data_IF_151276136819
#
_entry.id   IF_151276136819
#
_cell.length_a   1.000
_cell.length_b   1.000
_cell.length_c   1.000
_cell.angle_alpha   90.00
_cell.angle_beta   90.00
_cell.angle_gamma   90.00
#
_symmetry.space_group_name_H-M   'P 1'
#
loop_
_entity.id
_entity.type
_entity.pdbx_description
1 polymer ?
#
# COMPACT_ATOMS: atom_id res chain seq x y z
N UNK A 1 4.79 -42.42 65.39
CA UNK A 1 5.64 -41.63 65.02
C UNK A 1 5.52 -42.64 63.24
N UNK A 2 5.58 -41.94 62.22
CA UNK A 2 6.38 -40.81 61.98
C UNK A 2 5.79 -39.81 61.08
N UNK A 3 6.03 -38.73 61.15
CA UNK A 3 5.67 -37.28 60.18
C UNK A 3 6.61 -37.74 59.08
N UNK A 4 6.22 -37.71 57.81
CA UNK A 4 7.09 -37.77 56.49
C UNK A 4 7.08 -36.09 55.85
N UNK A 5 8.44 -36.03 56.70
CA UNK A 5 9.06 -34.45 56.16
C UNK A 5 8.65 -34.40 54.83
N UNK A 6 7.96 -33.84 54.16
CA UNK A 6 7.86 -33.05 52.87
C UNK A 6 9.49 -31.96 52.77
N UNK A 7 10.15 -32.70 52.28
CA UNK A 7 11.65 -32.64 52.26
C UNK A 7 11.27 -31.44 50.89
N UNK A 8 11.72 -29.95 51.33
CA UNK A 8 11.57 -28.58 50.34
C UNK A 8 12.39 -29.26 48.83
N UNK A 9 11.60 -28.70 47.71
CA UNK A 9 12.44 -28.86 46.47
C UNK A 9 13.31 -27.79 46.35
N UNK A 10 14.67 -28.11 46.03
CA UNK A 10 15.76 -27.48 46.03
C UNK A 10 15.42 -25.77 44.83
N UNK A 11 16.47 -25.11 45.39
CA UNK A 11 16.39 -23.83 44.27
C UNK A 11 16.85 -24.12 43.50
N UNK A 12 17.10 -25.27 42.37
CA UNK A 12 18.03 -25.73 41.20
C UNK A 12 16.21 -26.87 40.93
N UNK A 13 15.54 -27.40 41.00
CA UNK A 13 14.40 -27.97 41.16
C UNK A 13 13.25 -27.11 40.82
N UNK A 14 13.04 -25.81 41.37
CA UNK A 14 12.26 -25.26 41.14
C UNK A 14 12.77 -24.41 39.77
N UNK A 15 13.90 -24.35 39.83
CA UNK A 15 14.60 -23.39 38.70
C UNK A 15 14.25 -23.88 36.84
N UNK A 16 14.40 -25.76 37.19
CA UNK A 16 13.96 -26.78 36.11
C UNK A 16 12.31 -26.60 35.68
N UNK A 17 11.63 -26.79 36.87
CA UNK A 17 10.62 -27.11 36.74
C UNK A 17 9.97 -25.30 35.88
N UNK A 18 10.53 -24.29 36.65
CA UNK A 18 10.00 -22.75 36.00
C UNK A 18 10.33 -22.95 34.28
N UNK A 19 11.65 -23.63 33.92
CA UNK A 19 12.23 -23.72 32.72
C UNK A 19 11.29 -24.43 31.95
N UNK A 20 10.64 -25.41 32.45
CA UNK A 20 9.74 -25.96 31.87
C UNK A 20 8.28 -25.97 31.56
N UNK A 21 7.93 -25.26 33.04
CA UNK A 21 6.93 -24.32 32.30
C UNK A 21 6.44 -23.72 31.27
N UNK A 22 7.94 -22.92 31.02
CA UNK A 22 8.31 -21.67 30.48
C UNK A 22 8.06 -22.44 28.81
N UNK A 23 8.90 -24.06 28.94
CA UNK A 23 8.74 -24.27 27.33
C UNK A 23 7.61 -24.56 27.05
N UNK A 24 6.71 -24.99 27.81
CA UNK A 24 5.12 -25.06 27.74
C UNK A 24 4.15 -24.21 26.45
N UNK A 25 4.88 -22.76 26.89
CA UNK A 25 3.92 -21.85 26.15
C UNK A 25 5.13 -21.68 25.00
N UNK A 26 4.39 -21.68 23.30
CA UNK A 26 4.87 -21.36 22.51
C UNK A 26 5.22 -19.88 22.27
N UNK A 27 6.88 -19.80 21.81
CA UNK A 27 7.58 -18.25 22.16
C UNK A 27 6.19 -17.35 21.12
N UNK A 28 6.44 -15.76 21.48
CA UNK A 28 5.58 -14.67 21.22
C UNK A 28 5.90 -14.68 19.69
N UNK A 29 6.95 -15.19 19.28
CA UNK A 29 7.73 -15.07 17.27
C UNK A 29 6.74 -16.45 17.03
N UNK A 30 6.62 -17.50 17.54
CA UNK A 30 5.90 -18.63 16.80
C UNK A 30 4.62 -18.45 16.91
N UNK A 31 4.01 -17.94 18.31
CA UNK A 31 2.49 -17.55 17.89
C UNK A 31 2.00 -16.03 17.24
N UNK A 32 3.10 -15.69 16.85
CA UNK A 32 2.86 -14.32 15.82
C UNK A 32 2.86 -14.41 14.78
N UNK A 33 3.59 -15.72 14.34
CA UNK A 33 4.01 -16.05 13.03
C UNK A 33 2.71 -17.03 12.47
N UNK A 34 1.95 -18.10 13.33
CA UNK A 34 0.87 -18.87 13.56
C UNK A 34 -0.21 -17.66 13.20
N UNK A 35 -0.52 -16.91 14.09
CA UNK A 35 -1.67 -16.34 14.19
C UNK A 35 -1.81 -15.52 12.21
N UNK A 36 -0.68 -15.12 11.78
CA UNK A 36 -0.30 -14.28 9.81
C UNK A 36 -0.74 -15.35 9.03
N UNK A 37 -0.51 -16.63 9.67
CA UNK A 37 -0.41 -17.74 8.24
C UNK A 37 -1.89 -17.94 8.50
N UNK A 38 -2.45 -17.84 9.43
CA UNK A 38 -3.83 -18.59 9.78
C UNK A 38 -4.83 -17.65 8.89
N UNK A 39 -4.59 -16.45 9.32
CA UNK A 39 -5.31 -15.21 8.76
C UNK A 39 -5.43 -15.05 6.73
N UNK A 40 -3.79 -15.27 6.80
CA UNK A 40 -3.98 -15.33 5.30
C UNK A 40 -4.26 -16.49 4.46
N UNK A 41 -4.57 -17.58 5.17
CA UNK A 41 -5.49 -18.67 4.71
C UNK A 41 -6.84 -18.38 4.79
N UNK A 42 -7.29 -18.17 5.83
CA UNK A 42 -8.42 -17.54 5.68
C UNK A 42 -9.18 -16.47 4.88
N UNK A 43 -7.98 -15.54 4.60
CA UNK A 43 -8.88 -14.22 3.60
C UNK A 43 -8.27 -14.76 2.34
N UNK A 44 -7.11 -15.90 1.73
CA UNK A 44 -7.34 -15.60 0.46
C UNK A 44 -8.32 -16.37 -0.47
N UNK A 45 -8.28 -15.66 -1.08
CA UNK A 45 -9.47 -16.13 -2.33
C UNK A 45 -10.87 -15.95 -1.59
N UNK A 46 -11.43 -14.73 -0.99
CA UNK A 46 -12.16 -14.23 -0.30
C UNK A 46 -12.55 -13.17 -0.63
N UNK A 47 -13.80 -12.42 -0.88
CA UNK A 47 -13.48 -10.93 -0.92
C UNK A 47 -13.74 -10.20 -0.06
N UNK A 48 -12.90 -9.18 0.78
CA UNK A 48 -12.52 -8.45 1.52
C UNK A 48 -13.80 -7.34 1.94
N UNK A 49 -14.50 -6.90 0.59
CA UNK A 49 -15.15 -6.19 0.08
C UNK A 49 -16.62 -6.90 1.17
N UNK A 50 -16.70 -7.87 1.10
CA UNK A 50 -18.19 -9.14 1.34
C UNK A 50 -17.99 -8.78 3.14
N UNK A 51 -16.92 -9.27 3.28
CA UNK A 51 -16.19 -9.33 4.82
C UNK A 51 -16.45 -7.94 5.62
N UNK A 52 -16.20 -7.02 4.92
CA UNK A 52 -15.95 -5.83 5.69
C UNK A 52 -17.54 -4.95 5.81
N UNK A 53 -18.48 -5.23 5.13
CA UNK A 53 -19.63 -5.29 5.23
C UNK A 53 -20.37 -6.12 6.13
N UNK A 54 -19.51 -7.28 6.72
CA UNK A 54 -20.11 -8.21 7.81
C UNK A 54 -19.35 -7.95 8.96
N UNK A 55 -18.57 -6.88 9.04
CA UNK A 55 -17.09 -6.31 9.81
C UNK A 55 -16.20 -7.19 9.90
N UNK A 56 -16.57 -8.78 9.86
CA UNK A 56 -15.94 -9.80 9.77
C UNK A 56 -14.48 -10.08 9.14
N UNK A 57 -13.27 -9.30 9.56
CA UNK A 57 -12.08 -8.26 8.56
C UNK A 57 -10.88 -8.50 9.68
N UNK A 58 -11.23 -9.07 10.66
CA UNK A 58 -10.56 -8.99 12.26
C UNK A 58 -9.39 -10.34 11.99
N UNK A 59 -10.02 -11.22 11.34
CA UNK A 59 -8.84 -12.53 11.51
C UNK A 59 -8.30 -12.79 9.85
N UNK A 60 -8.85 -12.13 9.07
CA UNK A 60 -8.57 -12.55 7.64
C UNK A 60 -7.29 -11.25 7.07
N UNK A 61 -6.38 -11.87 5.95
CA UNK A 61 -5.62 -11.32 5.53
C UNK A 61 -5.83 -11.14 3.99
N UNK A 62 -6.08 -10.81 2.75
CA UNK A 62 -6.66 -10.84 1.86
C UNK A 62 -5.56 -11.02 0.53
N UNK A 63 -4.48 -10.43 0.76
CA UNK A 63 -3.02 -10.50 -0.06
C UNK A 63 -1.60 -10.93 0.51
N UNK A 64 -1.43 -11.88 -0.52
CA UNK A 64 0.16 -12.09 -0.11
C UNK A 64 0.74 -11.30 0.31
N UNK A 65 1.33 -9.97 -0.28
CA UNK A 65 1.86 -8.84 -0.36
C UNK A 65 1.32 -8.03 1.58
N UNK A 66 0.02 -7.78 1.94
CA UNK A 66 -0.30 -7.57 2.90
C UNK A 66 0.39 -8.51 4.57
N UNK A 67 0.37 -9.74 3.99
CA UNK A 67 1.06 -10.48 5.11
C UNK A 67 2.32 -10.46 4.73
N UNK A 68 3.51 -9.65 3.84
CA UNK A 68 4.59 -9.80 4.32
C UNK A 68 5.13 -8.38 4.69
N UNK A 69 4.24 -7.50 4.28
CA UNK A 69 4.29 -6.02 4.81
C UNK A 69 4.36 -6.32 6.52
N UNK A 70 2.93 -7.25 7.09
CA UNK A 70 2.85 -7.49 8.67
C UNK A 70 3.41 -8.15 9.30
N UNK A 71 3.86 -10.03 8.61
CA UNK A 71 5.17 -10.46 8.86
C UNK A 71 6.40 -9.82 9.18
N UNK A 72 6.86 -8.67 8.48
CA UNK A 72 7.89 -7.70 8.69
C UNK A 72 7.70 -6.91 9.71
N UNK A 73 6.90 -6.24 9.82
CA UNK A 73 6.56 -5.47 10.92
C UNK A 73 6.68 -5.65 12.45
N UNK A 74 5.94 -7.54 11.98
CA UNK A 74 6.04 -8.09 13.55
C UNK A 74 7.38 -8.87 13.52
N UNK A 75 8.33 -8.94 12.83
CA UNK A 75 9.79 -9.25 12.75
C UNK A 75 10.28 -8.05 13.63
N UNK A 76 10.59 -6.74 12.81
CA UNK A 76 10.83 -5.74 13.29
C UNK A 76 10.54 -5.35 15.01
N UNK A 77 9.45 -5.42 15.39
CA UNK A 77 8.86 -5.75 16.72
C UNK A 77 9.68 -6.86 17.78
N UNK A 78 9.52 -7.76 16.99
CA UNK A 78 10.20 -9.08 18.01
C UNK A 78 11.69 -8.96 17.92
N UNK A 79 12.42 -8.22 16.93
CA UNK A 79 13.80 -7.99 17.00
C UNK A 79 14.17 -7.37 17.53
N UNK A 80 13.23 -5.94 17.96
CA UNK A 80 13.58 -4.92 18.87
C UNK A 80 13.56 -5.94 20.67
N UNK A 81 12.33 -6.70 20.50
CA UNK A 81 11.62 -6.79 21.98
C UNK A 81 12.79 -8.08 22.22
N UNK A 82 13.63 -8.39 21.59
CA UNK A 82 15.01 -9.42 22.11
C UNK A 82 15.89 -9.00 22.68
N UNK A 83 16.20 -7.86 22.66
CA UNK A 83 16.89 -6.63 23.07
C UNK A 83 17.01 -6.04 24.05
N UNK A 84 15.43 -5.09 23.98
CA UNK A 84 14.82 -4.18 25.03
C UNK A 84 14.42 -4.96 26.26
N UNK A 85 14.00 -6.03 26.13
CA UNK A 85 12.79 -6.59 26.84
C UNK A 85 13.14 -8.45 26.70
N UNK A 86 14.69 -9.06 26.88
CA UNK A 86 14.79 -10.31 26.89
C UNK A 86 13.49 -11.47 27.89
N UNK A 87 13.26 -11.01 28.83
CA UNK A 87 12.17 -11.45 29.49
C UNK A 87 11.18 -11.52 29.10
N UNK A 88 10.30 -10.82 28.04
CA UNK A 88 9.05 -11.27 27.01
C UNK A 88 9.46 -12.77 26.26
N UNK A 89 8.81 -13.64 27.12
CA UNK A 89 8.35 -14.93 26.25
C UNK A 89 7.16 -15.49 26.06
N UNK A 90 6.27 -14.86 26.50
CA UNK A 90 5.51 -15.10 25.71
C UNK A 90 4.50 -13.93 24.99
N UNK A 91 3.45 -14.25 24.26
CA UNK A 91 2.34 -13.28 23.49
C UNK A 91 1.89 -12.33 24.24
N UNK A 92 1.31 -12.59 25.66
CA UNK A 92 1.09 -11.90 26.56
C UNK A 92 1.95 -10.84 27.14
N UNK A 93 3.25 -10.99 27.25
CA UNK A 93 4.34 -10.49 27.69
C UNK A 93 4.75 -9.35 26.57
N UNK A 94 4.52 -10.03 25.34
CA UNK A 94 4.93 -9.23 24.22
C UNK A 94 4.10 -8.09 24.04
N UNK A 95 3.03 -8.22 23.94
CA UNK A 95 1.89 -7.20 24.31
C UNK A 95 2.17 -6.21 25.04
N UNK A 96 1.85 -6.07 26.28
CA UNK A 96 2.37 -5.59 27.03
C UNK A 96 3.75 -4.02 26.71
N UNK A 97 4.22 -4.33 25.89
CA UNK A 97 5.73 -3.51 25.23
C UNK A 97 5.35 -2.57 23.46
N UNK A 98 4.27 -3.21 23.47
CA UNK A 98 3.85 -2.77 22.32
C UNK A 98 3.85 -1.35 22.05
N UNK A 99 3.29 -0.72 23.20
CA UNK A 99 2.98 0.82 23.03
C UNK A 99 4.65 1.52 23.41
N UNK A 100 5.51 0.65 23.76
CA UNK A 100 6.64 1.86 24.15
C UNK A 100 7.53 1.33 22.90
N UNK A 101 7.16 0.10 22.02
CA UNK A 101 7.96 -0.57 20.85
C UNK A 101 7.34 1.29 19.65
N UNK A 102 6.06 1.72 19.78
CA UNK A 102 5.65 2.47 18.93
C UNK A 102 5.99 3.73 19.51
N UNK A 103 6.74 4.03 20.62
CA UNK A 103 6.88 5.01 21.17
C UNK A 103 8.56 5.43 20.62
N UNK A 104 9.32 3.93 20.93
CA UNK A 104 10.78 4.28 20.14
C UNK A 104 10.81 4.61 18.59
N UNK A 105 9.43 3.94 17.93
CA UNK A 105 9.57 4.43 16.80
C UNK A 105 9.42 5.61 16.12
N UNK A 106 8.67 6.83 17.01
CA UNK A 106 8.56 8.01 17.06
C UNK A 106 9.96 8.85 17.39
N UNK A 107 10.32 8.36 18.53
CA UNK A 107 11.87 8.66 19.10
C UNK A 107 12.95 8.71 18.03
N UNK A 108 12.87 7.29 16.87
CA UNK A 108 13.93 7.57 15.99
C UNK A 108 13.17 8.36 14.72
N UNK A 109 12.16 8.58 14.73
CA UNK A 109 11.62 9.86 13.97
C UNK A 109 11.19 9.02 12.35
N UNK A 110 11.06 7.30 12.36
CA UNK A 110 10.35 7.07 11.77
C UNK A 110 8.99 7.58 11.39
N UNK A 111 8.70 7.77 10.01
CA UNK A 111 7.22 8.29 9.27
C UNK A 111 6.41 7.88 10.22
N UNK A 112 5.24 8.56 9.98
CA UNK A 112 4.28 8.31 10.53
C UNK A 112 3.25 7.08 9.75
N UNK A 113 3.74 7.01 8.48
CA UNK A 113 2.66 6.16 7.65
C UNK A 113 3.71 4.14 8.02
N UNK A 114 4.86 4.55 8.16
CA UNK A 114 5.55 3.17 8.75
C UNK A 114 4.95 3.22 10.06
N UNK A 115 4.79 3.85 11.28
CA UNK A 115 4.58 3.66 12.44
C UNK A 115 2.93 3.34 12.17
N UNK A 116 2.34 3.79 11.49
CA UNK A 116 1.09 3.47 11.29
C UNK A 116 0.41 2.27 10.62
N UNK A 117 1.60 1.90 10.04
CA UNK A 117 1.50 0.29 9.30
C UNK A 117 1.96 -0.83 10.66
N UNK A 118 3.27 -0.16 11.30
CA UNK A 118 3.23 -1.21 12.67
C UNK A 118 2.54 -1.00 13.43
N UNK A 119 1.37 -0.27 14.00
CA UNK A 119 0.26 -0.34 15.07
C UNK A 119 -0.88 -1.50 14.25
N UNK A 120 -0.80 -0.99 13.20
CA UNK A 120 -1.90 -1.74 11.99
C UNK A 120 -1.68 -3.53 12.52
N UNK A 121 -0.43 -3.84 11.98
CA UNK A 121 -0.05 -5.13 11.93
C UNK A 121 0.08 -5.70 13.32
N UNK A 122 0.70 -5.02 14.24
CA UNK A 122 0.62 -5.58 15.53
C UNK A 122 -1.03 -5.83 16.44
N UNK A 123 -1.44 -4.71 16.18
CA UNK A 123 -2.57 -4.67 16.49
C UNK A 123 -3.64 -6.35 16.33
N UNK A 124 -3.84 -6.43 14.60
CA UNK A 124 -3.52 -7.99 14.14
C UNK A 124 -3.14 -8.99 14.68
N UNK A 125 -1.61 -9.15 14.95
CA UNK A 125 -0.28 -10.08 15.33
C UNK A 125 -1.37 -10.65 16.73
N UNK A 126 -1.89 -9.05 17.72
CA UNK A 126 -1.99 -9.28 19.25
C UNK A 126 -3.60 -9.66 19.08
N UNK A 127 -4.18 -9.78 18.34
CA UNK A 127 -6.04 -10.17 18.26
C UNK A 127 -6.71 -8.25 18.73
N UNK A 128 -6.08 -7.24 18.85
CA UNK A 128 -6.83 -6.43 20.11
C UNK A 128 -7.14 -4.83 18.69
N UNK A 129 -7.71 -4.12 19.30
CA UNK A 129 -8.11 -2.90 18.42
C UNK A 129 -6.36 -2.01 18.31
N UNK A 130 -6.38 -1.35 17.13
CA UNK A 130 -5.57 -0.48 16.93
C UNK A 130 -5.26 0.83 18.03
N UNK A 131 -7.11 1.25 18.80
CA UNK A 131 -7.32 2.47 19.48
C UNK A 131 -6.74 1.79 20.97
N UNK A 132 -6.39 0.53 21.05
CA UNK A 132 -6.34 0.63 22.57
C UNK A 132 -4.06 0.76 22.37
N UNK A 133 -3.58 0.67 21.81
CA UNK A 133 -2.23 0.95 21.88
C UNK A 133 -2.45 2.98 21.89
N UNK A 134 -1.12 3.67 22.35
CA UNK A 134 -0.92 5.18 21.93
C UNK A 134 -1.71 5.64 20.84
N UNK A 135 -1.46 6.55 20.99
CA UNK A 135 -1.73 7.79 19.67
C UNK A 135 -0.39 7.99 19.21
N UNK A 136 -0.44 7.72 17.85
CA UNK A 136 0.74 7.74 16.66
C UNK A 136 0.47 9.42 16.19
N UNK A 137 1.74 9.88 15.51
CA UNK A 137 1.70 10.90 14.86
C UNK A 137 0.78 10.72 13.45
N UNK A 138 -0.33 12.38 12.74
CA UNK A 138 -1.24 11.53 12.19
C UNK A 138 -0.29 11.35 10.65
N UNK A 139 -1.01 10.70 9.49
CA UNK A 139 -0.45 11.09 8.24
C UNK A 139 -1.42 12.13 7.50
N UNK A 140 -0.22 12.96 7.28
CA UNK A 140 -0.29 13.98 6.48
C UNK A 140 0.48 14.24 5.08
N UNK A 141 -0.78 14.60 4.32
CA UNK A 141 -0.30 14.77 2.83
C UNK A 141 1.12 15.80 2.68
N UNK A 142 1.42 16.57 3.28
CA UNK A 142 2.55 17.16 3.13
C UNK A 142 3.93 16.88 3.61
N UNK A 143 3.65 15.29 4.24
CA UNK A 143 4.87 14.31 4.64
C UNK A 143 5.39 13.23 3.53
N UNK A 144 4.38 12.95 2.60
CA UNK A 144 4.90 12.24 1.60
C UNK A 144 5.72 12.67 1.04
N UNK A 145 6.92 11.99 0.74
CA UNK A 145 8.13 12.17 0.39
C UNK A 145 8.29 11.39 -1.11
N UNK A 146 7.96 9.71 -1.28
CA UNK A 146 7.49 8.68 -1.88
C UNK A 146 7.61 9.13 -2.82
N UNK A 147 8.24 8.95 -4.38
CA UNK A 147 7.57 9.25 -5.59
C UNK A 147 7.65 11.07 -6.42
N UNK A 148 8.14 11.64 -5.63
CA UNK A 148 7.83 13.30 -5.83
C UNK A 148 9.53 13.76 -5.98
N UNK A 149 10.08 13.53 -5.22
CA UNK A 149 11.91 13.54 -5.25
C UNK A 149 12.40 12.30 -6.36
N UNK A 150 13.42 12.45 -7.14
CA UNK A 150 14.30 11.30 -7.31
C UNK A 150 15.12 10.88 -5.96
N UNK A 151 15.16 9.68 -6.39
CA UNK A 151 15.64 8.30 -4.95
C UNK A 151 16.71 7.62 -6.03
N UNK A 152 18.25 7.08 -5.16
CA UNK A 152 19.02 6.54 -5.44
C UNK A 152 18.81 5.20 -6.01
N UNK A 153 17.15 4.48 -5.75
CA UNK A 153 17.21 3.54 -6.77
C UNK A 153 16.54 3.78 -8.35
N UNK A 154 16.68 4.71 -8.77
CA UNK A 154 15.88 4.92 -9.85
C UNK A 154 17.50 4.68 -10.93
N UNK A 155 18.81 4.73 -10.61
CA UNK A 155 19.77 4.80 -11.26
C UNK A 155 20.05 2.94 -11.68
N UNK A 156 19.23 2.13 -11.45
CA UNK A 156 19.04 0.78 -11.63
C UNK A 156 18.39 0.29 -13.39
N UNK A 157 18.25 1.66 -14.42
CA UNK A 157 17.03 1.24 -15.27
C UNK A 157 17.96 2.55 -16.29
N UNK A 158 18.22 2.24 -17.28
CA UNK A 158 19.46 2.97 -18.31
C UNK A 158 18.03 4.21 -18.79
N UNK A 159 18.41 5.23 -18.79
CA UNK A 159 17.87 6.63 -19.38
C UNK A 159 17.17 6.90 -20.29
N UNK A 160 17.60 5.84 -21.28
CA UNK A 160 16.96 5.49 -22.55
C UNK A 160 15.29 4.60 -22.29
N UNK A 161 15.69 3.50 -21.53
CA UNK A 161 15.04 2.54 -20.73
C UNK A 161 13.84 3.58 -20.48
N UNK A 162 13.95 4.05 -18.91
CA UNK A 162 13.43 4.70 -18.14
C UNK A 162 12.46 5.71 -19.03
N UNK A 163 12.80 6.41 -20.02
CA UNK A 163 12.37 7.45 -20.92
C UNK A 163 11.22 6.78 -21.80
N UNK A 164 11.50 5.09 -22.31
CA UNK A 164 10.02 4.72 -22.99
C UNK A 164 9.27 4.63 -22.01
N UNK A 165 9.95 4.16 -21.22
CA UNK A 165 8.58 3.30 -19.85
C UNK A 165 8.16 4.89 -19.39
N UNK A 166 8.22 5.76 -18.95
CA UNK A 166 7.77 7.01 -18.40
C UNK A 166 6.63 7.59 -20.02
N UNK A 167 7.34 7.73 -20.92
CA UNK A 167 6.50 8.23 -21.95
C UNK A 167 5.02 7.01 -22.40
N UNK A 168 4.89 6.06 -22.22
CA UNK A 168 3.70 5.31 -22.18
C UNK A 168 2.99 5.45 -21.03
N UNK A 169 3.67 5.46 -19.46
CA UNK A 169 3.32 5.90 -18.43
C UNK A 169 2.37 7.42 -18.44
N UNK A 170 3.10 7.97 -18.55
CA UNK A 170 2.75 9.21 -18.33
C UNK A 170 1.44 9.36 -19.78
N UNK A 171 1.49 9.02 -20.82
CA UNK A 171 0.92 8.83 -21.51
C UNK A 171 -0.91 8.06 -21.17
N UNK A 172 -0.98 6.95 -20.39
CA UNK A 172 -1.84 5.51 -19.96
C UNK A 172 -2.31 5.76 -18.67
N UNK A 173 -1.38 6.50 -17.97
CA UNK A 173 -1.75 6.39 -16.33
C UNK A 173 -1.74 4.98 -15.53
N UNK A 174 -0.80 3.69 -16.20
CA UNK A 174 -1.17 2.32 -15.69
C UNK A 174 -0.09 2.08 -15.07
N UNK A 175 -0.77 1.29 -13.98
CA UNK A 175 0.24 0.99 -12.54
C UNK A 175 1.16 0.02 -13.27
N UNK A 176 2.53 -0.26 -12.78
CA UNK A 176 3.20 -1.12 -12.68
C UNK A 176 2.78 -2.84 -13.06
N UNK A 177 1.65 -3.13 -12.28
CA UNK A 177 1.59 -4.11 -12.87
C UNK A 177 0.77 -4.70 -13.49
N UNK A 178 -0.05 -3.37 -14.21
CA UNK A 178 -1.00 -3.52 -15.34
C UNK A 178 -0.13 -3.63 -16.45
N UNK A 179 1.20 -2.29 -16.87
CA UNK A 179 2.23 -2.46 -17.80
C UNK A 179 2.48 -3.76 -17.71
N UNK A 180 2.70 -4.58 -17.13
CA UNK A 180 3.48 -6.16 -16.95
C UNK A 180 3.01 -6.79 -17.49
N UNK A 181 1.19 -7.01 -17.66
CA UNK A 181 0.27 -7.48 -18.63
C UNK A 181 -0.42 -6.79 -19.51
N UNK A 182 -0.39 -5.43 -19.94
CA UNK A 182 -0.81 -5.11 -21.06
C UNK A 182 -0.06 -5.53 -22.54
N UNK A 183 -0.95 -5.90 -23.09
CA UNK A 183 -0.31 -6.18 -24.59
C UNK A 183 -1.39 -5.15 -25.97
N UNK A 184 -0.46 -5.38 -26.84
CA UNK A 184 -0.99 -4.95 -28.32
C UNK A 184 -2.13 -4.66 -28.14
N UNK A 185 -2.39 -5.97 -28.40
CA UNK A 185 -3.75 -6.38 -28.42
C UNK A 185 -5.26 -6.09 -27.68
N UNK A 186 -4.44 -5.47 -26.39
CA UNK A 186 -5.50 -4.41 -25.93
C UNK A 186 -5.84 -3.08 -25.78
N UNK A 187 -5.21 -2.80 -27.35
CA UNK A 187 -5.72 -1.45 -27.76
C UNK A 187 -6.80 -1.59 -28.88
N UNK A 188 -7.57 -0.68 -28.80
CA UNK A 188 -9.31 -0.61 -29.60
C UNK A 188 -9.27 0.87 -29.71
N UNK A 189 -10.29 1.21 -30.71
CA UNK A 189 -10.92 2.82 -31.35
C UNK A 189 -12.09 2.47 -30.65
N UNK A 190 -12.51 4.12 -30.58
CA UNK A 190 -14.20 4.16 -30.14
C UNK A 190 -14.57 5.57 -30.51
N UNK A 191 -15.08 5.92 -30.70
CA UNK A 191 -15.53 7.17 -31.66
C UNK A 191 -13.87 8.00 -32.11
N UNK A 192 -13.81 7.22 -32.83
CA UNK A 192 -11.75 7.98 -33.38
C UNK A 192 -11.14 8.36 -32.22
N UNK A 193 -11.52 7.79 -31.21
CA UNK A 193 -10.18 7.99 -30.30
C UNK A 193 -9.77 6.23 -29.72
N UNK A 194 -8.05 6.20 -29.48
CA UNK A 194 -7.48 5.33 -28.66
C UNK A 194 -7.92 5.18 -27.17
N UNK A 195 -7.92 3.56 -27.01
CA UNK A 195 -8.34 3.13 -26.08
C UNK A 195 -7.56 2.32 -25.37
N UNK A 196 -7.25 1.76 -24.40
CA UNK A 196 -6.71 0.43 -23.73
C UNK A 196 -7.61 0.06 -22.86
N UNK A 197 -8.13 -1.39 -22.85
CA UNK A 197 -8.77 -2.05 -22.59
C UNK A 197 -8.06 -2.82 -21.39
N UNK A 198 -7.82 -2.26 -19.91
CA UNK A 198 -6.89 -2.93 -18.79
C UNK A 198 -8.11 -3.52 -17.79
N UNK A 199 -7.81 -4.86 -17.89
CA UNK A 199 -8.38 -5.82 -17.16
C UNK A 199 -7.16 -7.13 -16.34
N UNK A 200 -6.68 -7.04 -17.17
CA UNK A 200 -5.40 -7.79 -16.15
C UNK A 200 -4.25 -7.03 -15.40
N UNK A 201 -4.08 -7.37 -14.34
CA UNK A 201 -3.06 -6.48 -13.21
C UNK A 201 -3.70 -5.77 -12.34
N UNK A 202 -4.72 -5.43 -12.41
CA UNK A 202 -5.95 -4.07 -11.95
C UNK A 202 -5.57 -4.57 -10.38
N UNK A 203 -5.64 -3.67 -9.69
CA UNK A 203 -5.99 -3.68 -8.17
C UNK A 203 -7.22 -4.04 -8.05
N UNK A 204 -7.99 -5.19 -7.55
CA UNK A 204 -8.90 -6.09 -6.91
C UNK A 204 -9.97 -6.92 -7.82
N UNK A 205 -8.81 -6.38 -9.44
CA UNK A 205 -10.04 -7.30 -10.57
C UNK A 205 -10.57 -6.32 -11.01
N UNK A 206 -10.49 -4.86 -10.75
CA UNK A 206 -11.61 -3.96 -11.73
C UNK A 206 -11.66 -3.63 -12.90
N UNK A 207 -11.57 -4.09 -14.36
CA UNK A 207 -11.87 -3.59 -15.45
C UNK A 207 -11.60 -2.25 -15.84
N UNK A 208 -11.35 -1.60 -16.48
CA UNK A 208 -11.15 -0.48 -17.32
C UNK A 208 -10.84 0.23 -18.32
N UNK A 209 -11.42 0.93 -19.35
CA UNK A 209 -10.79 1.73 -20.44
C UNK A 209 -9.94 2.68 -19.76
N UNK A 210 -8.85 3.12 -20.95
CA UNK A 210 -7.98 4.04 -20.58
C UNK A 210 -8.07 4.67 -21.61
N UNK A 211 -8.08 5.92 -22.13
CA UNK A 211 -7.65 6.72 -23.00
C UNK A 211 -5.96 7.32 -23.17
N UNK A 212 -5.47 7.01 -24.40
CA UNK A 212 -4.54 7.31 -24.52
C UNK A 212 -4.39 8.76 -24.66
N UNK A 213 -3.19 9.47 -23.61
CA UNK A 213 -3.13 10.74 -24.03
C UNK A 213 -1.91 11.26 -23.74
N UNK A 214 -1.05 11.60 -24.76
CA UNK A 214 0.26 11.85 -24.93
C UNK A 214 0.46 13.57 -24.43
N UNK A 215 1.83 13.91 -24.43
CA UNK A 215 1.65 15.59 -24.03
C UNK A 215 1.49 15.93 -25.33
N UNK A 216 1.55 15.80 -26.65
CA UNK A 216 0.98 16.52 -27.53
C UNK A 216 -0.49 15.75 -28.61
N UNK A 217 -0.79 15.64 -29.58
CA UNK A 217 -1.27 15.22 -30.27
C UNK A 217 -0.45 14.18 -31.62
N UNK A 218 0.06 14.59 -31.75
CA UNK A 218 1.91 14.20 -32.29
C UNK A 218 2.51 13.19 -31.88
N UNK A 219 2.68 13.02 -30.34
CA UNK A 219 3.16 11.76 -29.49
C UNK A 219 2.13 11.03 -28.71
N UNK A 220 0.62 11.31 -28.79
CA UNK A 220 0.04 10.30 -28.99
C UNK A 220 -0.25 9.22 -30.30
N UNK A 221 -0.49 9.95 -31.24
CA UNK A 221 -0.64 9.09 -32.51
C UNK A 221 0.88 8.49 -32.86
N UNK A 222 1.92 9.02 -32.75
CA UNK A 222 3.22 7.86 -32.55
C UNK A 222 3.21 6.68 -31.32
N UNK A 223 2.51 7.04 -30.32
CA UNK A 223 2.50 5.76 -29.29
C UNK A 223 1.59 5.00 -29.65
N UNK A 224 0.02 5.24 -30.31
CA UNK A 224 -0.72 4.46 -31.22
C UNK A 224 -0.22 3.27 -31.99
N UNK A 225 0.80 4.17 -33.08
CA UNK A 225 1.25 3.58 -34.02
C UNK A 225 2.64 2.52 -33.50
N UNK A 226 2.95 2.61 -32.30
CA UNK A 226 3.77 2.11 -32.23
C UNK A 226 3.35 0.59 -31.44
N UNK A 227 1.96 0.99 -30.88
CA UNK A 227 1.33 0.40 -29.85
C UNK A 227 0.32 -0.97 -31.26
N UNK A 228 0.21 -0.34 -32.12
CA UNK A 228 -0.38 -1.03 -33.17
C UNK A 228 0.96 -1.85 -34.24
N UNK A 229 2.23 -1.77 -33.71
CA UNK A 229 3.18 -2.17 -34.27
C UNK A 229 3.92 -3.18 -33.59
N UNK A 230 3.45 -3.63 -32.30
CA UNK A 230 3.88 -4.76 -31.56
C UNK A 230 2.70 -5.80 -31.86
N UNK A 231 3.31 -6.92 -31.07
CA UNK A 231 2.47 -8.22 -30.64
C UNK A 231 2.73 -8.63 -29.56
N UNK A 232 1.65 -9.05 -28.74
CA UNK A 232 1.49 -9.55 -27.23
C UNK A 232 2.46 -8.44 -26.09
N UNK A 233 2.83 -8.72 -25.60
CA UNK A 233 3.44 -7.91 -24.15
C UNK A 233 3.75 -6.73 -24.69
N UNK A 234 3.92 -5.48 -24.54
CA UNK A 234 4.59 -4.23 -25.07
C UNK A 234 5.83 -4.01 -23.86
N UNK A 235 5.30 -4.47 -22.42
CA UNK A 235 6.55 -4.66 -21.81
C UNK A 235 6.64 -6.00 -21.06
N UNK A 236 7.54 -6.93 -21.79
CA UNK A 236 7.72 -8.36 -21.30
C UNK A 236 8.91 -8.38 -20.33
N UNK A 237 9.60 -7.50 -20.08
CA UNK A 237 10.86 -7.12 -18.74
C UNK A 237 10.74 -5.91 -18.38
N UNK A 238 10.42 -5.69 -17.41
CA UNK A 238 9.60 -4.68 -16.51
C UNK A 238 10.36 -4.64 -15.11
N UNK A 239 11.21 -3.94 -14.64
CA UNK A 239 12.03 -3.76 -13.47
C UNK A 239 10.88 -3.42 -12.36
N UNK A 240 11.30 -4.37 -11.06
CA UNK A 240 10.52 -3.99 -10.07
C UNK A 240 10.98 -2.81 -9.53
N UNK A 241 12.25 -2.02 -9.82
CA UNK A 241 12.90 -0.66 -9.57
C UNK A 241 12.15 0.72 -10.45
N UNK A 242 11.64 0.04 -11.49
CA UNK A 242 10.64 1.02 -12.10
C UNK A 242 9.79 1.83 -10.92
N UNK A 243 9.62 2.59 -10.25
CA UNK A 243 8.61 3.17 -9.77
C UNK A 243 7.88 4.44 -10.55
N UNK A 244 6.65 4.28 -11.47
CA UNK A 244 5.92 4.78 -11.81
C UNK A 244 4.79 6.04 -11.60
N UNK A 245 4.86 6.48 -9.96
CA UNK A 245 3.72 7.07 -9.66
C UNK A 245 4.00 8.27 -9.61
N UNK A 246 5.01 9.14 -10.44
CA UNK A 246 4.91 10.53 -10.70
C UNK A 246 4.62 9.99 -12.34
N UNK A 247 4.88 9.48 -13.19
CA UNK A 247 4.57 9.78 -14.47
C UNK A 247 3.01 9.42 -14.49
N UNK A 248 2.31 8.97 -13.62
CA UNK A 248 0.96 8.62 -13.31
C UNK A 248 0.72 9.60 -13.09
N UNK A 249 0.88 10.51 -12.62
CA UNK A 249 0.33 11.74 -11.98
C UNK A 249 0.77 13.39 -12.96
N UNK A 250 1.71 13.03 -13.89
CA UNK A 250 1.87 13.74 -15.15
C UNK A 250 0.30 13.07 -15.71
N UNK A 251 0.00 11.90 -16.23
CA UNK A 251 -0.66 11.51 -17.38
C UNK A 251 -2.54 12.07 -16.40
N UNK A 252 -2.54 12.30 -14.99
CA UNK A 252 -3.43 12.64 -14.32
C UNK A 252 -3.62 13.69 -14.69
N UNK A 253 -2.66 14.99 -14.53
CA UNK A 253 -2.49 16.26 -14.96
C UNK A 253 -3.22 16.96 -16.35
N UNK A 254 -2.18 15.89 -16.98
CA UNK A 254 -2.88 15.81 -18.81
C UNK A 254 -4.10 15.75 -19.26
N UNK A 255 -4.86 14.65 -18.49
CA UNK A 255 -5.99 14.42 -18.89
C UNK A 255 -7.34 15.33 -18.00
N UNK A 256 -6.54 15.72 -16.94
CA UNK A 256 -7.49 16.65 -16.25
C UNK A 256 -7.51 18.13 -17.07
N UNK A 257 -6.12 18.63 -17.67
CA UNK A 257 -6.13 19.94 -18.47
C UNK A 257 -6.87 19.41 -19.89
N UNK A 258 -7.33 18.35 -20.09
CA UNK A 258 -7.84 18.04 -21.97
C UNK A 258 -9.66 18.00 -21.05
N UNK A 259 -10.08 17.97 -20.09
CA UNK A 259 -11.28 18.20 -19.50
C UNK A 259 -11.91 19.04 -18.32
N UNK A 260 -10.70 20.06 -18.10
CA UNK A 260 -11.30 20.50 -17.52
C UNK A 260 -11.95 21.72 -17.82
N UNK A 261 -13.73 22.32 -17.03
CA UNK A 261 -14.24 23.38 -17.98
C UNK A 261 -14.15 24.19 -17.40
N UNK A 262 -14.50 25.22 -17.81
CA UNK A 262 -14.05 27.30 -16.78
C UNK A 262 -14.48 27.02 -15.75
N UNK A 263 -13.51 27.13 -14.74
CA UNK A 263 -13.73 26.76 -13.30
C UNK A 263 -14.78 28.37 -13.17
N UNK A 264 -14.74 29.40 -13.70
CA UNK A 264 -15.53 30.25 -12.94
C UNK A 264 -17.15 30.22 -13.35
N UNK A 265 -17.31 29.90 -14.61
CA UNK A 265 -18.34 29.15 -14.69
C UNK A 265 -19.17 28.07 -13.93
N UNK A 266 -18.91 27.91 -13.37
CA UNK A 266 -18.52 26.15 -12.93
C UNK A 266 -19.96 26.36 -11.24
N UNK A 267 -20.79 26.10 -11.05
CA UNK A 267 -21.70 26.14 -9.85
C UNK A 267 -20.52 25.65 -8.74
N UNK A 268 -20.90 25.70 -7.44
CA UNK A 268 -20.18 25.67 -6.44
C UNK A 268 -20.25 23.89 -6.29
N UNK A 269 -21.37 23.01 -6.63
CA UNK A 269 -21.51 22.08 -6.39
C UNK A 269 -20.75 20.86 -7.48
N UNK A 270 -20.38 21.58 -8.18
CA UNK A 270 -19.44 21.07 -9.66
C UNK A 270 -18.14 21.42 -9.30
N UNK A 271 -17.96 22.26 -8.22
CA UNK A 271 -15.85 22.50 -7.71
C UNK A 271 -15.99 21.47 -6.49
N UNK A 272 -14.86 21.14 -6.44
CA UNK A 272 -14.04 20.44 -5.46
C UNK A 272 -13.19 21.19 -4.77
N UNK A 273 -13.28 21.47 -3.23
CA UNK A 273 -12.09 22.66 -2.51
C UNK A 273 -11.51 21.85 -2.00
N UNK A 274 -9.98 22.02 -2.39
CA UNK A 274 -9.24 21.41 -1.40
C UNK A 274 -9.47 21.76 0.06
N UNK A 275 -8.52 21.07 1.11
CA UNK A 275 -8.89 21.27 2.25
C UNK A 275 -7.25 20.81 2.84
N UNK A 276 -6.76 21.42 4.22
CA UNK A 276 -5.69 21.46 4.44
C UNK A 276 -4.28 22.11 4.18
N UNK A 277 -3.08 21.31 3.80
CA UNK A 277 -2.59 21.77 2.84
C UNK A 277 -2.09 22.28 1.95
N UNK A 278 -3.33 22.12 1.33
CA UNK A 278 -3.85 23.08 -0.44
C UNK A 278 -5.23 23.70 -0.33
N UNK A 279 -5.38 24.14 1.01
CA UNK A 279 -6.77 25.14 0.81
C UNK A 279 -6.53 26.37 0.04
N UNK A 280 -7.55 27.00 -0.69
CA UNK A 280 -7.87 27.60 -1.79
C UNK A 280 -7.84 27.00 -3.10
N UNK A 281 -6.90 25.57 -3.44
CA UNK A 281 -7.12 25.23 -4.84
C UNK A 281 -8.33 24.56 -5.06
N UNK A 282 -8.92 24.82 -6.39
CA UNK A 282 -9.89 24.59 -6.55
C UNK A 282 -9.98 23.35 -8.03
N UNK A 283 -10.51 22.55 -8.46
CA UNK A 283 -10.98 21.68 -9.26
C UNK A 283 -12.52 21.20 -9.85
N UNK A 284 -12.41 21.50 -11.31
CA UNK A 284 -13.66 20.71 -11.49
C UNK A 284 -13.69 19.23 -11.43
N UNK A 285 -15.16 19.00 -10.73
CA UNK A 285 -15.53 17.59 -10.27
C UNK A 285 -15.80 16.65 -12.30
N UNK A 286 -16.00 17.49 -12.46
CA UNK A 286 -16.04 16.39 -13.67
C UNK A 286 -15.28 15.77 -14.31
N UNK A 287 -14.26 16.42 -14.58
CA UNK A 287 -12.65 16.56 -15.24
C UNK A 287 -12.04 15.15 -14.05
N UNK A 288 -12.34 15.28 -12.96
CA UNK A 288 -11.90 14.70 -11.66
C UNK A 288 -12.26 13.16 -11.72
N UNK A 289 -13.40 13.08 -11.89
CA UNK A 289 -14.31 11.69 -12.39
C UNK A 289 -13.41 11.41 -13.57
N UNK A 290 -13.61 11.74 -14.71
CA UNK A 290 -12.80 11.28 -15.90
C UNK A 290 -11.27 10.85 -15.93
N UNK A 291 -10.44 11.56 -14.86
CA UNK A 291 -9.31 11.68 -14.71
C UNK A 291 -9.43 10.07 -13.52
N UNK A 292 -9.82 9.60 -12.26
CA UNK A 292 -10.43 8.54 -11.52
C UNK A 292 -10.53 7.42 -12.02
N UNK A 293 -11.57 7.22 -13.17
CA UNK A 293 -12.34 6.27 -14.06
C UNK A 293 -10.99 6.09 -14.63
N UNK A 294 -10.05 6.65 -15.57
CA UNK A 294 -8.82 6.02 -16.15
C UNK A 294 -7.93 5.34 -15.28
N UNK A 295 -7.66 5.81 -14.30
CA UNK A 295 -6.71 6.03 -13.10
C UNK A 295 -7.30 4.34 -12.43
N UNK A 296 -8.49 4.00 -12.55
CA UNK A 296 -9.22 3.20 -11.80
C UNK A 296 -9.22 3.18 -10.26
N UNK A 297 -9.50 4.45 -10.36
CA UNK A 297 -9.84 4.79 -8.42
C UNK A 297 -11.66 5.17 -8.64
N UNK A 298 -11.83 5.07 -7.12
CA UNK A 298 -13.17 5.26 -6.61
C UNK A 298 -13.55 6.10 -6.10
N UNK A 299 -12.46 7.04 -5.87
CA UNK A 299 -13.13 8.00 -5.30
C UNK A 299 -12.05 9.26 -5.91
N UNK A 300 -13.01 10.22 -6.34
CA UNK A 300 -12.41 11.46 -6.88
C UNK A 300 -10.94 12.29 -5.65
N UNK A 301 -11.37 12.57 -4.64
CA UNK A 301 -10.17 13.13 -3.42
C UNK A 301 -9.13 12.21 -3.49
N UNK A 302 -8.87 11.41 -3.93
CA UNK A 302 -7.56 10.16 -4.29
C UNK A 302 -7.09 11.37 -5.37
N UNK A 303 -7.66 11.53 -6.46
CA UNK A 303 -7.19 12.16 -7.56
C UNK A 303 -6.95 13.66 -6.95
N UNK A 304 -7.28 14.42 -6.32
CA UNK A 304 -6.82 15.67 -6.17
C UNK A 304 -5.36 15.68 -4.86
N UNK A 305 -6.02 14.79 -4.39
CA UNK A 305 -4.63 14.40 -2.99
C UNK A 305 -3.71 13.80 -3.63
N UNK A 306 -3.30 12.95 -4.36
CA UNK A 306 -2.04 12.23 -4.69
C UNK A 306 -1.61 12.60 -6.68
N UNK A 307 -2.38 13.30 -7.39
CA UNK A 307 -1.72 13.13 -8.55
C UNK A 307 -2.20 14.43 -9.25
N UNK A 308 -3.11 14.92 -8.86
CA UNK A 308 -3.44 16.22 -9.40
C UNK A 308 -2.26 17.61 -8.03
N UNK A 309 -1.23 17.54 -8.81
CA UNK A 309 -0.46 18.70 -8.25
C UNK A 309 0.67 19.11 -9.32
N UNK A 310 0.63 20.38 -9.12
CA UNK A 310 2.22 21.37 -9.65
C UNK A 310 3.20 21.03 -9.27
N UNK A 311 4.32 20.67 -10.34
CA UNK A 311 5.51 20.56 -9.87
C UNK A 311 5.95 21.89 -9.59
#
# INVERSE_FOLDING_TARGET
MADKEIKPKGRWAKKKASKKKNLSKPSYRKTGRLRLQDMLKAGLGTKRSKDKAEADTKDKIYSKRTFTTYKNQFRYFADWLEVAHPEAVSIEDALGYVDEYLQHLIDIKRSAYSIATAKAALAKVFGVEATQFIATPPRLRANVKRSRDEVKRDKHISKKKEEALARFTSATGLRRAEMQRIEAEDLFFENGKAWLKVDKGTKGGKPRKVEICGKTEAETRDLVNWIQSQKGRLFPKLSSNYDNHSYRASYAMRMYKKYVRNLDKLPIKEKYYMRGDRAGEVFDRYAMKIVSENLGHNRITVIAQSYLYTD
#
